data_IF_978400545575
#
_entry.id   IF_978400545575
#
_cell.length_a   1.000
_cell.length_b   1.000
_cell.length_c   1.000
_cell.angle_alpha   90.00
_cell.angle_beta   90.00
_cell.angle_gamma   90.00
#
_symmetry.space_group_name_H-M   'P 1'
#
loop_
_entity.id
_entity.type
_entity.pdbx_description
1 polymer ?
#
# COMPACT_ATOMS: atom_id res chain seq x y z
N UNK A 1 1.83 12.78 8.16
CA UNK A 1 1.82 12.74 6.56
C UNK A 1 0.58 12.82 5.91
N UNK A 2 -0.39 11.73 6.49
CA UNK A 2 -2.25 11.86 6.14
C UNK A 2 -2.82 12.62 6.27
N UNK A 3 -2.58 13.31 7.08
CA UNK A 3 -3.48 14.87 7.58
C UNK A 3 -2.90 15.91 6.73
N UNK A 4 -1.76 16.01 6.07
CA UNK A 4 -1.30 17.45 5.85
C UNK A 4 -2.00 17.77 4.27
N UNK A 5 -2.95 17.18 3.99
CA UNK A 5 -3.74 17.41 2.57
C UNK A 5 -2.85 18.03 1.39
N UNK A 6 -1.83 17.39 1.54
CA UNK A 6 -0.68 17.92 0.23
C UNK A 6 -0.11 19.02 0.34
N UNK A 7 0.12 19.42 1.29
CA UNK A 7 0.55 20.70 1.92
C UNK A 7 2.17 21.03 3.15
N UNK A 8 3.05 21.60 2.38
CA UNK A 8 4.54 21.11 3.15
C UNK A 8 4.18 21.85 4.18
N UNK A 9 3.59 23.16 4.18
CA UNK A 9 3.33 24.13 5.73
C UNK A 9 2.57 23.55 6.67
N UNK A 10 1.01 22.71 6.26
CA UNK A 10 0.60 21.87 6.90
C UNK A 10 1.42 20.84 7.97
N UNK A 11 2.09 19.90 6.62
CA UNK A 11 3.07 19.13 7.38
C UNK A 11 4.22 18.99 8.58
N UNK A 12 4.76 20.41 8.60
CA UNK A 12 5.34 21.00 9.25
C UNK A 12 4.73 21.57 10.15
N UNK A 13 3.77 21.96 10.36
CA UNK A 13 3.15 22.35 11.71
C UNK A 13 2.41 21.49 12.18
N UNK A 14 2.36 20.15 11.80
CA UNK A 14 1.97 19.22 12.38
C UNK A 14 3.13 18.44 12.79
N UNK A 15 4.26 18.68 12.42
CA UNK A 15 5.73 18.05 13.15
C UNK A 15 6.02 18.28 14.44
N UNK A 16 5.44 20.54 14.13
CA UNK A 16 5.75 20.69 15.42
C UNK A 16 4.77 20.86 16.17
N UNK A 17 3.45 20.55 16.15
CA UNK A 17 2.68 19.99 17.20
C UNK A 17 2.86 18.50 17.84
N UNK A 18 3.88 18.29 17.43
CA UNK A 18 4.41 17.08 18.58
C UNK A 18 5.02 17.84 19.79
N UNK A 19 5.79 18.58 19.89
CA UNK A 19 6.13 19.10 20.84
C UNK A 19 4.95 20.07 21.66
N UNK A 20 3.99 20.36 20.99
CA UNK A 20 2.59 21.06 22.39
C UNK A 20 2.54 19.89 22.85
N UNK A 21 1.94 18.54 22.05
CA UNK A 21 1.52 17.79 22.48
C UNK A 21 2.29 16.60 23.74
N UNK A 22 3.18 16.79 23.61
CA UNK A 22 4.44 15.97 24.73
C UNK A 22 4.70 17.02 26.17
N UNK A 23 4.46 18.21 26.07
CA UNK A 23 3.74 18.96 27.01
C UNK A 23 2.79 19.16 27.31
N UNK A 24 1.73 18.56 26.80
CA UNK A 24 0.55 18.56 27.27
C UNK A 24 -0.27 19.41 26.93
N UNK A 25 0.09 20.07 26.13
CA UNK A 25 -0.70 21.39 25.18
C UNK A 25 -1.64 20.98 24.08
N UNK A 26 -2.61 20.29 24.24
CA UNK A 26 -3.03 19.95 23.11
C UNK A 26 -4.73 20.48 22.04
N UNK A 27 -4.01 21.95 22.04
CA UNK A 27 -5.06 23.29 21.36
C UNK A 27 -5.02 22.69 19.77
N UNK A 28 -4.05 21.79 19.37
CA UNK A 28 -3.58 21.98 17.81
C UNK A 28 -3.51 20.45 17.45
N UNK A 29 -4.22 19.72 18.20
CA UNK A 29 -4.01 17.90 18.48
C UNK A 29 -5.63 18.06 17.17
N UNK A 30 -5.62 16.98 16.32
CA UNK A 30 -7.29 16.52 15.85
C UNK A 30 -8.28 16.07 16.69
N UNK A 31 -9.63 16.50 16.09
CA UNK A 31 -10.35 16.60 17.22
C UNK A 31 -10.74 15.26 17.60
N UNK A 32 -10.70 14.22 16.78
CA UNK A 32 -10.80 12.56 17.08
C UNK A 32 -9.73 12.13 17.77
N UNK A 33 -9.00 12.81 18.21
CA UNK A 33 -7.43 12.31 18.69
C UNK A 33 -7.90 11.84 20.33
N UNK A 34 -6.99 10.77 20.36
CA UNK A 34 -7.73 10.05 21.80
C UNK A 34 -7.23 10.95 23.20
N UNK A 35 -6.28 12.10 23.01
CA UNK A 35 -5.70 12.83 23.98
C UNK A 35 -6.79 14.09 23.85
N UNK A 36 -7.66 14.16 23.40
CA UNK A 36 -8.75 14.96 23.50
C UNK A 36 -9.86 14.56 24.43
N UNK A 37 -10.06 13.18 24.31
CA UNK A 37 -11.14 12.07 25.37
C UNK A 37 -11.06 12.40 26.57
N UNK A 38 -12.30 12.87 27.52
CA UNK A 38 -12.30 13.10 29.03
C UNK A 38 -11.67 12.29 29.49
N UNK A 39 -10.60 12.10 30.31
CA UNK A 39 -9.92 10.89 31.03
C UNK A 39 -8.71 10.45 30.27
N UNK A 40 -8.48 10.93 29.26
CA UNK A 40 -7.14 10.12 28.92
C UNK A 40 -5.93 10.63 29.45
N UNK A 41 -4.97 9.24 29.79
CA UNK A 41 -4.00 8.98 30.39
C UNK A 41 -3.30 9.20 29.21
N UNK A 42 -2.08 10.24 29.08
CA UNK A 42 -0.75 10.12 28.23
C UNK A 42 -0.16 9.28 28.52
N UNK A 43 0.29 8.53 27.28
CA UNK A 43 1.60 7.01 27.84
C UNK A 43 2.91 7.30 27.80
N UNK A 44 2.76 8.66 27.72
CA UNK A 44 4.32 9.26 27.76
C UNK A 44 4.45 10.27 28.34
N UNK A 45 6.01 10.51 29.76
CA UNK A 45 5.90 11.71 30.70
C UNK A 45 5.96 12.93 29.85
N UNK A 46 4.50 13.32 30.38
CA UNK A 46 5.04 15.40 29.56
C UNK A 46 6.38 15.81 30.13
N UNK A 47 6.67 16.57 28.71
CA UNK A 47 7.70 17.55 29.06
C UNK A 47 7.39 18.83 29.72
N UNK A 48 8.22 18.98 30.84
CA UNK A 48 8.20 20.29 31.74
C UNK A 48 9.37 21.00 31.99
N UNK A 49 10.11 20.86 31.01
CA UNK A 49 11.42 21.52 31.08
C UNK A 49 11.84 22.54 29.71
N UNK A 50 11.68 23.44 30.10
CA UNK A 50 12.16 24.44 29.11
C UNK A 50 13.30 24.03 27.70
N UNK A 51 14.29 23.53 28.33
CA UNK A 51 15.35 23.11 27.50
C UNK A 51 14.76 21.94 26.54
N UNK A 52 14.45 20.95 27.43
CA UNK A 52 13.92 19.64 26.80
C UNK A 52 13.03 20.15 25.23
N UNK A 53 12.00 21.20 25.75
CA UNK A 53 11.28 21.45 24.80
C UNK A 53 11.88 21.87 23.74
N UNK A 54 12.75 22.99 23.74
CA UNK A 54 13.77 23.93 22.88
C UNK A 54 14.60 22.61 21.64
N UNK A 55 14.86 21.71 22.63
CA UNK A 55 15.96 20.54 22.02
C UNK A 55 15.30 19.87 21.03
N UNK A 56 13.99 19.12 21.47
CA UNK A 56 12.85 18.22 20.91
C UNK A 56 12.45 19.07 19.59
N UNK A 57 11.98 20.66 19.44
CA UNK A 57 11.52 21.15 18.63
C UNK A 57 12.99 21.31 17.96
N UNK A 58 14.08 21.75 18.14
CA UNK A 58 15.30 22.05 17.06
C UNK A 58 15.73 20.43 16.47
N UNK A 59 15.42 19.52 17.42
CA UNK A 59 15.60 18.46 16.50
C UNK A 59 14.58 17.64 15.38
N UNK A 60 13.46 18.71 15.74
CA UNK A 60 12.63 18.17 14.21
C UNK A 60 12.79 18.62 13.38
N UNK A 61 13.22 20.27 13.65
CA UNK A 61 13.19 21.33 12.39
C UNK A 61 14.64 20.60 11.82
N UNK A 62 15.73 20.00 12.36
CA UNK A 62 16.88 19.05 12.10
C UNK A 62 16.63 17.99 10.82
N UNK A 63 15.57 17.31 10.75
CA UNK A 63 14.95 16.42 10.23
C UNK A 63 14.91 16.65 8.46
N UNK A 64 15.17 15.92 7.61
CA UNK A 64 14.67 15.81 6.46
C UNK A 64 13.67 16.12 6.32
N UNK A 65 12.71 15.58 6.63
CA UNK A 65 11.31 15.45 6.21
C UNK A 65 10.54 16.66 6.62
N UNK A 66 11.18 17.54 7.75
CA UNK A 66 10.48 19.00 7.98
C UNK A 66 11.13 20.21 7.10
N UNK A 67 12.72 19.55 6.64
CA UNK A 67 13.69 20.39 5.68
C UNK A 67 12.96 20.60 3.98
N UNK A 68 13.03 19.16 4.21
CA UNK A 68 12.17 19.10 2.83
C UNK A 68 10.71 18.63 2.45
N UNK A 69 9.85 19.42 3.28
CA UNK A 69 8.56 18.45 3.74
C UNK A 69 7.46 18.46 2.35
N UNK A 70 8.27 19.55 1.16
CA UNK A 70 7.85 19.46 0.21
C UNK A 70 7.83 18.32 -0.51
N UNK A 71 8.88 17.29 -0.21
CA UNK A 71 8.96 16.17 -1.05
C UNK A 71 8.29 14.73 0.18
N UNK A 72 7.61 15.43 0.89
CA UNK A 72 6.71 13.99 1.94
C UNK A 72 5.49 14.18 1.39
N UNK A 73 4.81 15.55 0.84
CA UNK A 73 3.65 15.46 1.08
C UNK A 73 2.34 14.57 0.31
N UNK A 74 2.88 13.97 -0.34
CA UNK A 74 2.46 12.87 -0.93
C UNK A 74 2.88 11.46 -0.41
N UNK A 75 3.79 11.12 0.31
CA UNK A 75 3.80 10.12 1.20
C UNK A 75 3.08 9.52 2.11
N UNK A 76 1.70 9.42 1.89
CA UNK A 76 0.76 8.83 2.54
C UNK A 76 0.25 7.73 1.77
N UNK A 77 0.03 6.54 2.41
CA UNK A 77 -0.86 5.22 2.39
C UNK A 77 0.19 4.53 1.72
N UNK A 78 2.13 4.48 2.13
CA UNK A 78 2.76 3.62 1.44
C UNK A 78 2.31 1.80 1.65
N UNK A 79 1.39 2.01 2.49
CA UNK A 79 1.31 0.76 2.71
C UNK A 79 0.60 -0.14 0.79
N UNK A 80 0.17 0.33 0.61
CA UNK A 80 -0.30 -0.39 -0.91
C UNK A 80 0.66 -0.04 -1.82
N UNK A 81 1.67 0.92 -1.74
CA UNK A 81 2.93 0.67 -2.59
C UNK A 81 3.57 -0.54 -1.95
N UNK A 82 3.90 -0.33 -0.75
CA UNK A 82 4.48 -1.69 0.08
C UNK A 82 3.71 -2.93 -0.75
N UNK A 83 2.53 -3.36 -0.24
CA UNK A 83 1.56 -4.32 -0.81
C UNK A 83 1.93 -4.73 -2.46
N UNK A 84 1.95 -3.82 -3.28
CA UNK A 84 1.79 -3.73 -4.75
C UNK A 84 3.04 -4.53 -4.89
N UNK A 85 4.33 -3.93 -4.80
CA UNK A 85 6.15 -4.22 -4.63
C UNK A 85 5.99 -5.96 -4.08
N UNK A 86 5.28 -5.99 -2.89
CA UNK A 86 4.99 -7.53 -2.68
C UNK A 86 4.67 -8.40 -3.58
N UNK A 87 3.44 -8.23 -3.89
CA UNK A 87 3.02 -9.03 -4.72
C UNK A 87 3.37 -8.82 -6.08
N UNK A 88 4.60 -7.91 -6.80
CA UNK A 88 5.43 -7.91 -8.16
C UNK A 88 6.41 -9.10 -7.57
N UNK A 89 7.05 -9.13 -6.46
CA UNK A 89 8.02 -9.85 -6.38
C UNK A 89 7.99 -11.52 -6.22
N UNK A 90 6.55 -11.84 -6.21
CA UNK A 90 6.08 -12.96 -6.07
C UNK A 90 5.83 -13.55 -7.79
N UNK A 91 5.99 -12.84 -8.75
CA UNK A 91 6.13 -13.25 -10.22
C UNK A 91 7.34 -13.08 -10.81
N UNK A 92 7.86 -11.41 -10.33
CA UNK A 92 8.83 -11.17 -11.01
C UNK A 92 10.12 -10.91 -9.69
N UNK A 93 11.04 -12.16 -9.72
CA UNK A 93 12.02 -11.88 -8.65
C UNK A 93 12.94 -11.20 -9.15
N UNK A 94 13.46 -10.09 -8.31
CA UNK A 94 14.77 -9.07 -8.92
C UNK A 94 15.94 -9.21 -9.28
N UNK A 95 16.21 -10.53 -8.92
CA UNK A 95 16.90 -11.58 -8.93
C UNK A 95 17.59 -12.29 -10.16
N UNK A 96 16.08 -12.39 -11.13
CA UNK A 96 16.21 -13.01 -12.39
C UNK A 96 15.89 -11.73 -13.65
N UNK A 97 16.93 -12.23 -14.16
CA UNK A 97 16.69 -11.47 -15.76
C UNK A 97 15.63 -12.24 -16.48
N UNK A 98 14.14 -11.40 -17.10
CA UNK A 98 13.31 -11.92 -17.79
C UNK A 98 13.40 -11.28 -19.25
N UNK A 99 13.26 -11.92 -20.25
CA UNK A 99 12.67 -11.03 -21.27
C UNK A 99 11.35 -10.61 -21.49
N UNK A 100 11.65 -9.23 -22.42
CA UNK A 100 10.34 -8.73 -21.68
C UNK A 100 8.83 -9.44 -22.19
N UNK A 101 8.85 -10.29 -23.31
CA UNK A 101 7.46 -11.10 -23.01
C UNK A 101 7.29 -11.54 -21.78
N UNK A 102 8.34 -12.38 -21.30
CA UNK A 102 7.86 -12.87 -20.00
C UNK A 102 8.29 -11.85 -18.80
N UNK A 103 8.70 -10.92 -18.78
CA UNK A 103 8.61 -9.77 -18.04
C UNK A 103 7.17 -8.75 -18.17
N UNK A 104 6.53 -8.80 -18.94
CA UNK A 104 5.19 -7.91 -19.46
C UNK A 104 4.14 -8.75 -18.58
N UNK A 105 4.18 -10.06 -19.03
CA UNK A 105 3.30 -11.10 -18.95
C UNK A 105 3.18 -11.20 -17.25
N UNK A 106 3.99 -11.40 -16.61
CA UNK A 106 4.31 -11.60 -15.07
C UNK A 106 3.87 -10.44 -14.24
N UNK A 107 4.24 -9.03 -14.64
CA UNK A 107 3.95 -7.79 -14.35
C UNK A 107 2.40 -7.96 -13.99
N UNK A 108 1.88 -7.80 -15.85
CA UNK A 108 -0.05 -8.42 -15.70
C UNK A 108 -0.54 -8.96 -14.19
N UNK A 109 -0.07 -10.48 -14.64
CA UNK A 109 -0.56 -11.32 -13.65
C UNK A 109 -0.39 -10.59 -12.10
N UNK A 110 0.54 -10.48 -11.68
CA UNK A 110 0.66 -9.64 -10.19
C UNK A 110 0.04 -8.89 -10.10
N UNK A 111 -0.47 -7.66 -11.02
CA UNK A 111 -1.29 -6.98 -11.28
C UNK A 111 -3.15 -7.33 -10.58
N UNK A 112 -3.41 -8.25 -11.48
CA UNK A 112 -4.38 -8.93 -11.24
C UNK A 112 -4.56 -9.64 -10.15
N UNK A 113 -3.55 -10.19 -9.76
CA UNK A 113 -3.51 -10.84 -8.09
C UNK A 113 -3.76 -9.58 -7.20
N UNK A 114 -2.72 -8.45 -7.40
CA UNK A 114 -2.75 -7.50 -6.13
C UNK A 114 -4.17 -7.09 -6.01
N UNK A 115 -4.91 -6.73 -7.28
CA UNK A 115 -6.17 -5.81 -7.59
C UNK A 115 -7.31 -6.76 -6.69
N UNK A 116 -7.07 -8.13 -7.04
CA UNK A 116 -8.34 -9.12 -6.51
C UNK A 116 -8.06 -9.25 -4.90
N UNK A 117 -7.31 -8.97 -4.58
CA UNK A 117 -6.44 -9.48 -3.09
C UNK A 117 -6.22 -7.78 -2.46
N UNK A 118 -6.18 -6.58 -3.00
CA UNK A 118 -5.86 -5.40 -1.93
C UNK A 118 -7.10 -5.51 -1.34
N UNK A 119 -6.66 -4.45 0.23
CA UNK A 119 -7.61 -4.65 0.95
C UNK A 119 -8.51 -5.68 1.59
N UNK A 120 -8.47 -7.46 1.45
CA UNK A 120 -8.43 -8.15 1.84
C UNK A 120 -8.90 -8.25 3.52
N UNK A 121 -10.02 -8.26 3.82
CA UNK A 121 -10.42 -8.51 5.57
C UNK A 121 -9.73 -9.70 5.96
N UNK A 122 -9.44 -9.04 7.57
CA UNK A 122 -8.84 -9.98 8.44
C UNK A 122 -10.28 -10.80 9.39
N UNK A 123 -9.75 -12.09 9.26
CA UNK A 123 -10.67 -12.90 9.95
C UNK A 123 -10.48 -13.13 11.31
N UNK A 124 -9.51 -12.44 11.98
CA UNK A 124 -9.18 -12.96 13.29
C UNK A 124 -7.95 -11.57 13.58
N UNK A 125 -8.54 -10.63 14.68
CA UNK A 125 -7.27 -9.82 15.34
C UNK A 125 -7.49 -10.86 16.83
N UNK A 126 -6.26 -11.21 17.25
CA UNK A 126 -6.55 -11.69 18.73
C UNK A 126 -5.87 -10.34 19.92
N UNK A 127 -5.81 -10.33 20.79
CA UNK A 127 -5.20 -9.21 21.70
C UNK A 127 -4.40 -9.80 22.70
N UNK A 128 -3.42 -9.34 23.00
CA UNK A 128 -2.26 -9.86 23.94
C UNK A 128 -2.56 -9.04 24.90
N UNK A 129 -3.24 -10.34 25.95
CA UNK A 129 -3.08 -9.69 27.42
C UNK A 129 -1.89 -9.94 28.01
N UNK A 130 -1.12 -8.63 28.07
CA UNK A 130 0.40 -8.26 29.34
C UNK A 130 0.06 -7.80 30.25
N UNK A 131 -0.19 -8.19 31.48
CA UNK A 131 -0.67 -7.17 32.55
C UNK A 131 0.08 -6.07 32.93
N UNK A 132 0.91 -5.36 31.83
CA UNK A 132 2.15 -4.22 31.74
C UNK A 132 1.30 -3.46 31.04
N UNK A 133 0.86 -3.83 29.97
CA UNK A 133 -0.12 -3.16 28.44
C UNK A 133 -1.05 -3.97 28.02
N UNK A 134 -1.79 -3.88 28.55
CA UNK A 134 -3.54 -4.31 28.72
C UNK A 134 -4.08 -4.16 27.76
N UNK A 135 -3.54 -2.60 26.91
CA UNK A 135 -4.34 -2.51 25.41
C UNK A 135 -3.36 -2.66 24.20
N UNK A 136 -2.78 -3.53 24.58
CA UNK A 136 -1.28 -4.00 22.94
C UNK A 136 -1.90 -5.03 22.29
N UNK A 137 -2.71 -4.56 21.19
CA UNK A 137 -2.69 -5.31 20.22
C UNK A 137 -1.45 -5.90 19.07
N UNK A 138 -1.23 -7.74 20.05
CA UNK A 138 -0.44 -8.25 19.39
C UNK A 138 -0.58 -9.30 18.43
N UNK A 139 -0.09 -9.75 17.48
CA UNK A 139 -0.46 -10.66 16.20
C UNK A 139 -0.36 -10.17 14.77
N UNK A 140 0.09 -11.13 13.97
CA UNK A 140 -0.40 -11.04 12.45
C UNK A 140 -1.20 -11.31 11.82
N UNK A 141 -2.07 -10.19 11.39
CA UNK A 141 -3.34 -10.51 11.16
C UNK A 141 -3.58 -11.52 9.75
N UNK A 142 -4.40 -12.78 10.45
CA UNK A 142 -4.75 -13.41 9.66
C UNK A 142 -6.23 -13.12 8.27
N UNK A 143 -5.63 -13.11 7.01
CA UNK A 143 -6.22 -12.58 6.21
C UNK A 143 -7.10 -13.59 5.70
N UNK A 144 -8.59 -13.35 5.47
CA UNK A 144 -9.16 -14.00 4.18
C UNK A 144 -8.65 -15.00 3.24
N UNK A 145 -8.87 -16.13 2.76
CA UNK A 145 -8.15 -17.04 1.63
C UNK A 145 -8.31 -16.55 0.16
N UNK A 146 -6.84 -16.08 -0.35
CA UNK A 146 -7.02 -15.68 -1.75
C UNK A 146 -7.95 -16.50 -2.76
N UNK A 147 -8.69 -15.69 -3.26
CA UNK A 147 -9.45 -16.21 -4.69
C UNK A 147 -8.59 -16.07 -5.22
N UNK A 148 -8.75 -16.92 -6.78
CA UNK A 148 -8.18 -16.26 -8.18
C UNK A 148 -8.90 -16.39 -9.25
N UNK A 149 -9.83 -15.52 -8.80
CA UNK A 149 -11.34 -15.18 -10.50
C UNK A 149 -10.71 -14.63 -11.54
N UNK A 150 -9.80 -14.04 -11.56
CA UNK A 150 -9.12 -13.79 -12.94
C UNK A 150 -8.51 -14.80 -13.47
N UNK A 151 -8.00 -15.88 -13.42
CA UNK A 151 -7.71 -17.38 -13.47
C UNK A 151 -8.95 -17.71 -14.45
N UNK A 152 -10.46 -17.86 -14.20
CA UNK A 152 -11.28 -18.42 -15.14
C UNK A 152 -11.48 -17.67 -16.28
N UNK A 153 -11.19 -16.25 -15.98
CA UNK A 153 -11.25 -15.42 -17.30
C UNK A 153 -10.41 -15.24 -18.06
N UNK A 154 -9.11 -15.44 -18.04
CA UNK A 154 -7.50 -15.82 -18.53
C UNK A 154 -8.24 -16.94 -19.28
N UNK A 155 -8.30 -18.30 -18.56
CA UNK A 155 -8.71 -19.51 -19.26
C UNK A 155 -10.21 -19.12 -20.41
N UNK A 156 -11.00 -18.57 -20.15
CA UNK A 156 -11.94 -17.82 -21.07
C UNK A 156 -11.48 -17.49 -22.58
N UNK A 157 -10.95 -16.27 -22.27
CA UNK A 157 -10.15 -15.58 -23.18
C UNK A 157 -9.45 -16.32 -23.92
N UNK A 158 -8.73 -17.48 -23.30
CA UNK A 158 -8.08 -18.79 -24.23
C UNK A 158 -8.35 -19.44 -25.28
N UNK A 159 -9.34 -19.84 -24.65
CA UNK A 159 -10.20 -20.87 -24.91
C UNK A 159 -11.36 -20.23 -26.58
N UNK A 160 -11.49 -19.37 -26.33
CA UNK A 160 -12.37 -17.90 -27.47
C UNK A 160 -10.91 -17.66 -28.36
N UNK A 161 -9.56 -17.39 -28.19
CA UNK A 161 -8.63 -16.83 -28.65
C UNK A 161 -8.77 -18.39 -29.95
N UNK A 162 -8.23 -19.70 -29.37
CA UNK A 162 -7.99 -20.41 -29.94
C UNK A 162 -9.23 -20.91 -30.88
N UNK A 163 -10.61 -20.92 -30.67
CA UNK A 163 -11.62 -21.14 -31.41
C UNK A 163 -11.60 -19.82 -32.46
N UNK A 164 -11.02 -18.97 -32.70
CA UNK A 164 -10.81 -17.79 -33.66
C UNK A 164 -9.87 -18.19 -34.79
N UNK A 165 -8.61 -18.58 -34.23
CA UNK A 165 -7.44 -19.33 -34.86
C UNK A 165 -7.90 -20.56 -36.11
N UNK A 166 -8.68 -21.20 -35.27
CA UNK A 166 -9.24 -22.69 -36.50
C UNK A 166 -9.95 -22.32 -37.48
N UNK A 167 -10.89 -21.17 -37.17
CA UNK A 167 -12.04 -20.99 -37.72
C UNK A 167 -11.40 -19.41 -38.73
N UNK A 168 -10.23 -18.98 -38.76
CA UNK A 168 -8.99 -18.46 -39.43
C UNK A 168 -8.13 -19.25 -40.56
N UNK A 169 -7.71 -20.57 -39.71
CA UNK A 169 -6.96 -21.15 -40.70
C UNK A 169 -8.33 -22.32 -41.26
N UNK A 170 -9.12 -22.84 -41.18
CA UNK A 170 -10.84 -23.33 -42.33
C UNK A 170 -11.17 -21.90 -43.13
N UNK A 171 -10.87 -21.14 -43.13
CA UNK A 171 -11.17 -20.28 -44.30
C UNK A 171 -9.38 -20.03 -45.39
N UNK A 172 -8.51 -20.04 -45.20
CA UNK A 172 -7.83 -20.38 -46.05
C UNK A 172 -7.61 -21.25 -46.96
N UNK A 173 -7.88 -22.23 -46.35
CA UNK A 173 -7.54 -23.62 -47.67
C UNK A 173 -8.63 -24.12 -48.23
N UNK A 174 -10.02 -22.99 -48.50
CA UNK A 174 -11.09 -23.21 -49.47
C UNK A 174 -11.07 -22.41 -50.39
N UNK A 175 -9.19 -21.71 -51.21
CA UNK A 175 -9.18 -21.40 -52.47
C UNK A 175 -9.04 -22.19 -53.41
N UNK A 176 -9.71 -22.77 -54.50
CA UNK A 176 -9.33 -23.70 -55.75
C UNK A 176 -8.11 -23.20 -56.44
N UNK A 177 -7.40 -24.31 -56.50
CA UNK A 177 -6.49 -24.60 -57.56
C UNK A 177 -7.02 -24.12 -58.84
N UNK A 178 -6.56 -23.36 -59.36
CA UNK A 178 -7.23 -22.82 -60.89
C UNK A 178 -6.18 -24.00 -61.61
N UNK A 179 -6.74 -25.25 -62.37
CA UNK A 179 -5.94 -25.70 -63.18
C UNK A 179 -5.78 -25.02 -64.48
N UNK A 180 -4.74 -24.36 -65.08
CA UNK A 180 -4.58 -24.23 -66.37
C UNK A 180 -4.05 -24.70 -67.14
N UNK A 181 -4.83 -25.63 -67.73
CA UNK A 181 -5.15 -26.81 -68.80
C UNK A 181 -4.30 -26.36 -70.08
N UNK A 182 -3.12 -26.60 -70.59
CA UNK A 182 -2.52 -26.14 -71.71
C UNK A 182 -3.40 -25.58 -73.22
#
# INVERSE_FOLDING_TARGET
MATCEGSATKLRMTLLNCVDHFCGRHGNCVEDSPCKTTGHVPSALLIKDPVAEKLLSSFLRSTTIFKHAEDYIQAKDTYHVESFNNAMLIYLDKRIHYFDNSYNLRQSLAVLDWNEHVGRQCTSTYIVEDSRHPDRQGGKKKYSKKTFSFIQEIRRLILETAALDETKTSQVTDEPIRENGS
#
